data_IF_296078828945
#
_entry.id   IF_296078828945
#
_cell.length_a   1.000
_cell.length_b   1.000
_cell.length_c   1.000
_cell.angle_alpha   90.00
_cell.angle_beta   90.00
_cell.angle_gamma   90.00
#
_symmetry.space_group_name_H-M   'P 1'
#
loop_
_entity.id
_entity.type
_entity.pdbx_description
1 polymer ?
#
# COMPACT_ATOMS: atom_id res chain seq x y z
N UNK A 1 5.59 0.41 18.64
CA UNK A 1 5.56 1.35 19.44
C UNK A 1 5.58 2.96 18.68
N UNK A 2 5.28 4.03 19.38
CA UNK A 2 5.80 5.23 18.70
C UNK A 2 7.01 5.53 18.03
N UNK A 3 8.33 5.16 18.77
CA UNK A 3 9.52 5.24 18.43
C UNK A 3 9.72 4.12 16.89
N UNK A 4 8.80 3.22 16.86
CA UNK A 4 8.70 3.01 15.46
C UNK A 4 9.51 1.14 16.00
N UNK A 5 9.48 0.77 17.16
CA UNK A 5 10.09 -0.17 17.53
C UNK A 5 9.10 -1.74 16.99
N UNK A 6 8.99 -2.82 16.77
CA UNK A 6 8.69 -3.61 17.22
C UNK A 6 8.92 -4.82 17.92
N UNK A 7 7.45 -5.07 18.60
CA UNK A 7 7.45 -6.10 19.91
C UNK A 7 7.12 -7.44 19.12
N UNK A 8 7.73 -8.42 19.32
CA UNK A 8 7.40 -9.83 19.12
C UNK A 8 7.56 -10.60 20.75
N UNK A 9 6.58 -11.59 20.69
CA UNK A 9 6.69 -12.82 21.95
C UNK A 9 7.65 -13.32 21.90
N UNK A 10 8.90 -13.71 22.62
CA UNK A 10 9.65 -14.63 23.15
C UNK A 10 8.95 -16.37 22.37
N UNK A 11 9.92 -16.93 21.91
CA UNK A 11 9.21 -18.77 21.68
C UNK A 11 8.52 -19.04 23.02
N UNK A 12 8.47 -18.77 24.18
CA UNK A 12 7.68 -19.89 25.23
C UNK A 12 6.27 -18.72 25.24
N UNK A 13 6.36 -17.35 24.89
CA UNK A 13 5.07 -16.88 24.37
C UNK A 13 4.97 -16.07 26.04
N UNK A 14 5.89 -16.13 26.84
CA UNK A 14 5.55 -15.74 28.37
C UNK A 14 6.59 -14.23 28.48
N UNK A 15 7.00 -13.24 27.74
CA UNK A 15 7.60 -12.02 27.23
C UNK A 15 7.72 -11.43 26.10
N UNK A 16 7.96 -10.07 25.97
CA UNK A 16 7.72 -9.61 24.62
C UNK A 16 9.25 -8.88 25.20
N UNK A 17 9.98 -9.53 23.60
CA UNK A 17 11.19 -8.93 23.01
C UNK A 17 11.22 -8.13 21.69
N UNK A 18 12.27 -6.95 22.15
CA UNK A 18 12.23 -6.19 21.09
C UNK A 18 12.71 -6.74 19.64
N UNK A 19 12.20 -6.50 18.27
CA UNK A 19 12.87 -6.81 17.31
C UNK A 19 13.48 -5.62 16.68
N UNK A 20 14.54 -4.85 16.29
CA UNK A 20 15.23 -4.24 15.93
C UNK A 20 15.11 -4.48 14.50
N UNK A 21 14.78 -2.95 13.61
CA UNK A 21 14.55 -3.10 11.94
C UNK A 21 16.12 -3.17 11.47
N UNK A 22 16.92 -3.34 12.15
CA UNK A 22 18.38 -3.86 11.55
C UNK A 22 18.65 -5.34 11.65
N UNK A 23 17.95 -5.87 12.60
CA UNK A 23 18.06 -7.20 12.44
C UNK A 23 17.07 -7.97 11.31
N UNK A 24 15.67 -7.59 11.22
CA UNK A 24 14.67 -7.64 10.34
C UNK A 24 15.57 -7.40 9.12
N UNK A 25 15.95 -6.92 8.41
CA UNK A 25 16.50 -6.05 7.12
C UNK A 25 17.70 -7.37 7.02
N UNK A 26 18.10 -7.63 7.89
CA UNK A 26 19.55 -8.82 7.77
C UNK A 26 18.97 -9.95 7.56
N UNK A 27 17.77 -10.54 8.28
CA UNK A 27 17.45 -11.57 8.28
C UNK A 27 16.80 -11.71 6.65
N UNK A 28 15.67 -11.52 6.18
CA UNK A 28 14.51 -11.40 5.15
C UNK A 28 15.60 -10.85 4.16
N UNK A 29 16.84 -10.01 4.10
CA UNK A 29 17.18 -9.86 2.70
C UNK A 29 16.47 -8.76 2.30
N UNK A 30 16.87 -8.39 0.89
CA UNK A 30 16.53 -7.72 -0.43
C UNK A 30 16.14 -8.02 -1.32
N UNK A 31 15.49 -8.09 -2.54
CA UNK A 31 14.35 -7.29 -2.46
C UNK A 31 13.19 -7.43 -1.18
N UNK A 32 12.51 -6.02 -0.48
CA UNK A 32 11.43 -7.26 0.28
C UNK A 32 10.34 -6.18 0.12
N UNK A 33 8.93 -6.47 0.53
CA UNK A 33 7.67 -5.66 0.62
C UNK A 33 7.50 -6.06 1.90
N UNK A 34 7.33 -5.22 2.39
CA UNK A 34 6.60 -4.61 4.03
C UNK A 34 5.39 -3.72 4.02
N UNK A 35 4.58 -4.77 4.89
CA UNK A 35 2.92 -3.72 4.92
C UNK A 35 3.54 -3.91 6.65
N UNK A 36 2.47 -2.88 7.30
CA UNK A 36 2.31 -1.93 8.12
C UNK A 36 1.08 -1.83 8.78
N UNK A 37 0.75 -2.18 9.55
CA UNK A 37 -0.78 -2.74 9.56
C UNK A 37 -0.96 -2.29 11.21
N UNK A 38 -0.77 -0.81 11.41
CA UNK A 38 -0.87 -0.58 12.77
C UNK A 38 -0.69 0.30 12.83
N UNK A 39 -1.09 1.43 14.30
CA UNK A 39 -1.37 2.86 14.36
C UNK A 39 -0.10 3.27 14.67
N UNK A 40 0.44 4.97 14.37
CA UNK A 40 2.51 5.35 14.11
C UNK A 40 2.96 4.72 12.79
N UNK A 41 2.15 3.84 11.68
CA UNK A 41 3.06 2.93 11.16
C UNK A 41 4.15 3.70 10.05
N UNK A 42 4.45 4.62 10.25
CA UNK A 42 5.12 5.92 9.27
C UNK A 42 6.51 6.05 10.07
N UNK A 43 6.12 6.30 11.42
CA UNK A 43 7.55 5.94 12.63
C UNK A 43 8.33 5.01 11.80
N UNK A 44 7.55 3.73 11.75
CA UNK A 44 8.54 2.23 11.10
C UNK A 44 9.03 2.58 10.19
N UNK A 45 8.46 2.83 8.96
CA UNK A 45 8.59 3.52 7.75
C UNK A 45 10.40 4.40 7.74
N UNK A 46 9.83 5.84 8.47
CA UNK A 46 10.66 6.67 8.81
C UNK A 46 12.25 6.11 9.14
N UNK A 47 12.07 4.99 10.74
CA UNK A 47 13.58 4.45 11.24
C UNK A 47 14.09 3.42 10.38
N UNK A 48 13.26 2.47 9.12
CA UNK A 48 13.74 1.81 8.39
C UNK A 48 14.59 2.61 7.33
N UNK A 49 14.09 3.93 6.55
CA UNK A 49 14.67 4.68 5.46
C UNK A 49 16.05 4.67 6.58
N UNK A 50 16.20 5.48 7.79
CA UNK A 50 17.31 5.71 8.12
C UNK A 50 18.26 4.88 8.61
N UNK A 51 17.92 3.99 8.82
CA UNK A 51 18.67 2.69 8.88
C UNK A 51 19.31 2.11 6.94
N UNK A 52 18.63 2.42 6.43
CA UNK A 52 19.13 2.05 5.17
C UNK A 52 20.10 3.54 4.45
N UNK A 53 20.11 4.15 4.97
CA UNK A 53 20.55 5.65 4.46
C UNK A 53 22.20 5.41 5.11
N UNK A 54 22.17 4.52 6.39
CA UNK A 54 23.31 4.88 7.44
C UNK A 54 24.08 3.99 6.76
N UNK A 55 23.39 2.82 6.49
CA UNK A 55 24.24 1.33 5.78
C UNK A 55 24.96 1.75 4.41
N UNK A 56 24.03 2.77 3.48
CA UNK A 56 24.44 3.05 2.21
C UNK A 56 25.80 4.20 2.46
N UNK A 57 25.72 4.70 3.92
CA UNK A 57 26.98 5.57 4.09
C UNK A 57 28.23 5.24 4.39
N UNK A 58 28.02 4.10 5.10
CA UNK A 58 28.83 3.06 5.45
C UNK A 58 28.86 2.36 4.14
N UNK A 59 28.83 1.57 3.14
CA UNK A 59 29.23 0.96 2.17
C UNK A 59 30.14 2.24 1.14
N UNK A 60 29.57 3.41 1.24
CA UNK A 60 30.26 4.48 0.48
C UNK A 60 31.60 4.93 0.90
N UNK A 61 31.74 4.94 2.53
CA UNK A 61 32.76 5.06 2.98
C UNK A 61 33.84 3.87 2.71
N UNK A 62 33.30 2.32 2.62
CA UNK A 62 34.20 1.23 2.47
C UNK A 62 34.64 1.37 0.95
N UNK A 63 33.46 1.50 0.40
CA UNK A 63 34.20 1.37 -1.27
C UNK A 63 35.33 2.42 -1.71
N UNK A 64 35.27 4.01 -1.23
CA UNK A 64 36.57 4.68 -1.18
C UNK A 64 37.58 4.31 -0.49
N UNK A 65 37.39 3.78 0.13
CA UNK A 65 38.80 3.30 1.15
C UNK A 65 39.51 2.00 0.19
N UNK A 66 38.37 1.22 -0.35
CA UNK A 66 38.99 0.36 -1.57
C UNK A 66 39.27 0.55 -2.99
N UNK A 67 38.76 2.31 -2.94
CA UNK A 67 39.14 2.46 -4.44
C UNK A 67 38.33 1.59 -5.18
N UNK A 68 37.00 1.36 -4.98
CA UNK A 68 36.26 0.84 -5.94
C UNK A 68 35.17 1.67 -6.09
N UNK A 69 34.10 1.63 -7.04
CA UNK A 69 33.18 3.03 -7.70
C UNK A 69 32.17 3.03 -6.38
N UNK A 70 31.59 3.99 -6.11
CA UNK A 70 30.90 4.06 -5.46
C UNK A 70 28.93 3.74 -5.75
N UNK A 71 28.51 3.16 -5.55
CA UNK A 71 27.27 3.34 -5.78
C UNK A 71 26.20 4.51 -5.90
N UNK A 72 25.59 4.58 -6.72
CA UNK A 72 24.65 6.14 -7.08
C UNK A 72 23.83 5.93 -5.61
N UNK A 73 23.49 7.14 -5.11
CA UNK A 73 22.25 6.85 -3.57
C UNK A 73 21.10 7.00 -4.53
N UNK A 74 20.24 7.02 -3.92
CA UNK A 74 18.95 7.13 -4.15
C UNK A 74 18.66 8.59 -3.52
N UNK A 75 17.65 9.45 -4.25
CA UNK A 75 17.10 10.45 -4.23
C UNK A 75 16.08 10.10 -3.04
N UNK A 76 15.60 11.34 -2.54
CA UNK A 76 14.52 11.28 -1.45
C UNK A 76 13.08 10.75 -1.69
N UNK A 77 13.00 10.73 -3.03
CA UNK A 77 11.54 9.35 -3.77
C UNK A 77 11.77 8.02 -3.56
N UNK A 78 13.44 7.49 -3.51
CA UNK A 78 14.23 6.22 -3.31
C UNK A 78 14.36 6.11 -5.36
N UNK A 79 14.23 7.14 -5.92
CA UNK A 79 14.77 6.92 -7.54
C UNK A 79 16.28 7.49 -7.57
N UNK A 80 17.05 6.58 -8.41
CA UNK A 80 18.47 6.80 -9.18
C UNK A 80 18.08 7.24 -10.07
N UNK A 81 18.98 8.45 -10.02
CA UNK A 81 19.17 8.88 -12.00
C UNK A 81 20.54 7.92 -12.40
N UNK A 82 20.35 7.67 -13.42
CA UNK A 82 21.55 7.09 -14.29
C UNK A 82 22.38 8.27 -15.00
N UNK A 83 23.86 7.74 -16.11
CA UNK A 83 24.77 8.78 -16.51
C UNK A 83 24.00 9.15 -17.65
N UNK A 84 22.65 8.46 -18.20
CA UNK A 84 22.12 9.08 -19.50
C UNK A 84 20.70 9.99 -19.00
N UNK A 85 20.50 10.22 -17.42
CA UNK A 85 19.70 10.91 -17.27
C UNK A 85 18.13 10.34 -17.29
N UNK A 86 18.06 8.61 -17.06
CA UNK A 86 16.83 7.98 -17.06
C UNK A 86 16.58 7.80 -15.23
N UNK A 87 15.92 7.91 -15.01
CA UNK A 87 15.18 7.57 -13.91
C UNK A 87 15.19 5.83 -13.41
N UNK A 88 15.70 5.12 -12.41
CA UNK A 88 15.50 3.97 -12.05
C UNK A 88 15.35 3.70 -10.27
N UNK A 89 14.09 2.90 -9.98
CA UNK A 89 13.73 2.07 -8.67
C UNK A 89 14.94 1.19 -8.61
N UNK A 90 16.04 1.44 -7.57
CA UNK A 90 17.23 0.29 -7.77
C UNK A 90 16.40 -0.92 -7.10
N UNK A 91 16.43 -2.39 -7.49
CA UNK A 91 16.29 -3.25 -7.31
C UNK A 91 16.44 -4.44 -6.02
N UNK A 92 17.26 -3.01 -5.56
CA UNK A 92 17.86 -3.82 -4.00
C UNK A 92 16.76 -3.42 -2.79
N UNK A 93 16.22 -2.04 -2.87
CA UNK A 93 15.33 -1.34 -2.12
C UNK A 93 14.03 -2.30 -2.01
N UNK A 94 13.63 -1.75 -0.61
CA UNK A 94 12.41 -2.85 0.12
C UNK A 94 11.04 -1.89 -0.41
N UNK A 95 9.86 -2.50 -0.70
CA UNK A 95 8.76 -1.59 -0.66
C UNK A 95 7.97 -1.79 1.03
N UNK A 96 7.87 -0.69 1.29
CA UNK A 96 7.01 -0.37 2.47
C UNK A 96 5.56 -0.14 2.10
N UNK A 97 4.91 -0.58 2.79
CA UNK A 97 3.15 0.22 2.61
C UNK A 97 2.64 -0.01 4.36
N UNK A 98 2.67 1.33 5.00
CA UNK A 98 2.12 1.76 6.27
C UNK A 98 0.40 2.18 6.01
N UNK A 99 0.20 1.71 7.07
CA UNK A 99 -1.24 2.21 6.97
C UNK A 99 -1.72 3.33 7.24
N UNK A 100 -1.25 4.70 8.14
CA UNK A 100 -1.08 5.67 8.43
C UNK A 100 0.05 6.17 8.90
N UNK A 101 0.37 7.41 8.90
CA UNK A 101 1.43 8.60 9.46
C UNK A 101 2.01 8.63 10.80
N UNK A 102 2.59 9.24 11.15
CA UNK A 102 4.12 8.76 12.23
C UNK A 102 2.89 8.98 13.58
N UNK A 103 2.14 10.39 13.70
CA UNK A 103 1.01 10.91 14.79
C UNK A 103 -0.20 10.28 14.56
N UNK A 104 -0.53 9.46 13.89
CA UNK A 104 -2.21 8.58 13.52
C UNK A 104 -2.41 7.45 14.17
N UNK A 105 -3.40 7.37 14.36
CA UNK A 105 -4.41 5.99 14.86
C UNK A 105 -5.31 5.64 13.73
N UNK A 106 -4.83 4.05 14.02
CA UNK A 106 -6.22 3.69 12.93
C UNK A 106 -7.36 4.17 13.54
N UNK A 107 -8.18 3.82 12.05
CA UNK A 107 -9.78 4.04 12.52
C UNK A 107 -10.24 2.93 13.38
N UNK A 108 -11.13 3.62 13.92
CA UNK A 108 -11.71 2.61 15.23
C UNK A 108 -13.51 2.92 14.97
N UNK A 109 -13.76 2.26 13.40
CA UNK A 109 -15.11 2.21 13.60
C UNK A 109 -15.63 0.66 13.33
N UNK A 110 -16.94 0.53 14.62
CA UNK A 110 -17.59 -0.58 14.55
C UNK A 110 -18.07 -1.43 13.49
N UNK A 111 -18.34 -0.62 12.33
CA UNK A 111 -19.10 -1.26 11.08
C UNK A 111 -17.90 -1.79 10.10
N UNK A 112 -16.25 -1.39 10.73
CA UNK A 112 -15.60 -1.65 9.73
C UNK A 112 -14.53 -3.07 10.05
N UNK A 113 -13.89 -3.71 9.39
CA UNK A 113 -12.62 -4.45 10.11
C UNK A 113 -11.28 -3.42 11.20
N UNK A 114 -11.19 -4.20 11.83
CA UNK A 114 -10.22 -3.61 12.88
C UNK A 114 -9.06 -3.57 12.14
N UNK A 115 -8.78 -4.49 11.25
CA UNK A 115 -7.45 -4.67 10.20
C UNK A 115 -7.85 -3.75 8.86
N UNK A 116 -8.27 -2.31 9.09
CA UNK A 116 -9.27 -2.11 7.97
C UNK A 116 -7.83 -2.10 6.48
N UNK A 117 -6.70 -1.96 6.48
CA UNK A 117 -5.76 -1.54 5.81
C UNK A 117 -5.23 -3.00 5.23
N UNK A 118 -5.16 -3.65 6.21
CA UNK A 118 -4.75 -5.44 5.40
C UNK A 118 -6.44 -5.82 4.82
N UNK A 119 -7.90 -5.28 5.08
CA UNK A 119 -8.71 -6.06 4.53
C UNK A 119 -8.68 -5.08 3.12
N UNK A 120 -8.51 -3.88 2.90
CA UNK A 120 -8.11 -2.70 2.07
C UNK A 120 -7.40 -3.60 0.53
N UNK A 121 -5.87 -4.31 1.35
CA UNK A 121 -4.98 -4.51 0.09
C UNK A 121 -5.38 -6.22 -0.08
N UNK A 122 -5.80 -7.53 0.82
CA UNK A 122 -6.70 -8.52 0.40
C UNK A 122 -8.19 -8.64 -0.56
N UNK A 123 -8.83 -8.21 0.63
CA UNK A 123 -10.46 -8.31 0.11
C UNK A 123 -10.63 -6.78 -0.35
N UNK A 124 -10.58 -5.94 -1.84
CA UNK A 124 -10.96 -5.30 -1.87
C UNK A 124 -12.42 -4.40 -2.20
N UNK A 125 -12.61 -5.76 -3.31
CA UNK A 125 -13.99 -5.17 -3.89
C UNK A 125 -14.96 -5.41 -2.40
N UNK A 126 -14.83 -6.12 -1.53
CA UNK A 126 -15.47 -6.17 -0.38
C UNK A 126 -15.67 -5.37 0.58
N UNK A 127 -14.55 -5.08 0.73
CA UNK A 127 -14.44 -3.45 1.60
C UNK A 127 -14.74 -2.41 0.80
N UNK A 128 -14.46 -2.24 -0.62
CA UNK A 128 -15.00 -1.24 -1.14
C UNK A 128 -16.57 -1.19 -1.09
N UNK A 129 -17.38 -2.21 -1.30
CA UNK A 129 -18.89 -2.12 -1.20
C UNK A 129 -18.91 -1.88 0.68
N UNK A 130 -18.92 -2.62 1.07
CA UNK A 130 -18.97 -2.32 2.43
C UNK A 130 -18.44 -0.91 2.76
N UNK A 131 -17.53 -0.08 2.34
CA UNK A 131 -17.43 1.38 2.78
C UNK A 131 -18.60 2.33 1.92
N UNK A 132 -18.26 1.48 0.39
CA UNK A 132 -19.44 2.89 0.04
C UNK A 132 -21.20 2.51 0.43
N UNK A 133 -21.52 1.47 0.71
CA UNK A 133 -22.74 1.24 1.43
C UNK A 133 -23.18 2.12 3.26
N UNK A 134 -21.65 2.18 3.36
CA UNK A 134 -21.97 3.33 4.53
C UNK A 134 -21.61 4.60 4.51
N UNK A 135 -21.64 5.10 2.84
CA UNK A 135 -21.68 6.52 2.71
C UNK A 135 -22.30 6.86 1.75
N UNK A 136 -23.07 5.66 1.11
CA UNK A 136 -24.89 6.22 0.26
C UNK A 136 -25.77 5.52 1.08
N UNK A 137 -26.66 6.07 1.55
CA UNK A 137 -27.96 5.46 1.75
C UNK A 137 -28.93 4.10 0.38
N UNK A 138 -29.03 3.30 0.89
CA UNK A 138 -29.20 2.38 0.19
C UNK A 138 -30.77 2.46 -0.42
N UNK A 139 -31.54 1.92 -1.06
CA UNK A 139 -32.55 1.80 -1.77
C UNK A 139 -33.21 0.62 -0.80
N UNK A 140 -34.40 1.24 -0.81
CA UNK A 140 -35.08 0.55 0.70
C UNK A 140 -35.53 -1.19 0.53
N UNK A 141 -35.11 -1.52 -0.97
CA UNK A 141 -35.00 -3.00 -1.09
C UNK A 141 -33.95 -3.54 -0.70
N UNK A 142 -32.62 -2.98 -0.93
CA UNK A 142 -31.49 -3.54 -0.63
C UNK A 142 -31.08 -3.25 1.26
N UNK A 143 -30.20 -4.45 1.66
CA UNK A 143 -29.85 -4.64 2.62
C UNK A 143 -27.89 -4.42 2.28
N UNK A 144 -26.99 -4.43 3.36
CA UNK A 144 -25.88 -4.75 3.75
C UNK A 144 -25.34 -6.07 2.83
N UNK A 145 -26.25 -7.34 3.40
CA UNK A 145 -25.89 -8.73 3.49
C UNK A 145 -26.25 -8.72 1.72
N UNK A 146 -27.40 -8.26 1.08
CA UNK A 146 -27.63 -8.43 -0.45
C UNK A 146 -26.18 -8.19 -1.35
N UNK A 147 -26.06 -6.57 -0.72
CA UNK A 147 -24.86 -5.88 -1.76
C UNK A 147 -23.09 -6.94 -1.18
N UNK A 148 -23.37 -7.67 0.11
CA UNK A 148 -22.08 -8.39 0.10
C UNK A 148 -22.18 -9.89 -0.29
N UNK A 149 -22.94 -10.07 -1.11
CA UNK A 149 -23.66 -11.20 -1.98
C UNK A 149 -23.61 -11.32 -3.22
N UNK A 150 -22.82 -10.25 -4.24
CA UNK A 150 -23.40 -10.01 -4.92
C UNK A 150 -23.05 -11.30 -5.89
N UNK A 151 -23.49 -11.53 -6.50
CA UNK A 151 -23.75 -12.76 -7.55
C UNK A 151 -22.39 -12.90 -8.38
N UNK A 152 -21.74 -14.12 -8.38
CA UNK A 152 -20.54 -14.25 -9.72
C UNK A 152 -18.97 -14.41 -9.22
N UNK A 153 -18.32 -14.33 -10.01
CA UNK A 153 -16.85 -15.11 -9.45
C UNK A 153 -15.84 -13.66 -9.70
N UNK A 154 -15.10 -13.25 -9.41
CA UNK A 154 -14.18 -12.24 -9.18
C UNK A 154 -13.38 -12.91 -10.78
N UNK A 155 -13.05 -13.68 -11.14
CA UNK A 155 -12.16 -14.26 -11.90
C UNK A 155 -13.11 -14.33 -13.74
N UNK A 156 -14.58 -14.13 -13.66
CA UNK A 156 -15.46 -14.18 -14.25
C UNK A 156 -16.21 -12.74 -14.87
N UNK A 157 -15.39 -12.21 -15.74
CA UNK A 157 -16.28 -10.70 -15.88
C UNK A 157 -17.21 -10.84 -17.09
N UNK A 158 -18.23 -11.99 -16.82
CA UNK A 158 -19.77 -11.79 -17.68
C UNK A 158 -20.75 -11.96 -15.93
N UNK A 159 -19.72 -11.99 -15.55
CA UNK A 159 -21.06 -11.66 -13.66
C UNK A 159 -20.89 -10.41 -12.74
N UNK A 160 -21.88 -10.01 -12.63
CA UNK A 160 -21.45 -8.38 -11.73
C UNK A 160 -20.13 -8.44 -10.67
N UNK A 161 -20.38 -9.36 -9.95
CA UNK A 161 -18.72 -9.79 -9.27
C UNK A 161 -17.38 -9.29 -9.92
N UNK A 162 -17.44 -10.23 -11.00
CA UNK A 162 -15.73 -10.41 -12.01
C UNK A 162 -15.95 -8.72 -13.07
N UNK A 163 -17.17 -8.68 -13.19
CA UNK A 163 -17.28 -7.07 -13.98
C UNK A 163 -16.71 -5.80 -12.84
N UNK A 164 -17.04 -5.85 -11.53
CA UNK A 164 -16.78 -4.37 -10.60
C UNK A 164 -15.32 -5.07 -11.13
N UNK A 165 -14.83 -6.32 -10.40
CA UNK A 165 -13.79 -6.30 -10.38
C UNK A 165 -12.26 -5.84 -11.09
N UNK A 166 -12.95 -6.41 -12.22
CA UNK A 166 -12.46 -5.48 -13.79
C UNK A 166 -12.33 -3.83 -13.57
N UNK A 167 -13.59 -3.18 -12.92
CA UNK A 167 -13.23 -2.12 -13.27
C UNK A 167 -12.63 -1.38 -12.45
N UNK A 168 -12.64 -1.72 -11.24
CA UNK A 168 -11.69 -1.35 -10.16
C UNK A 168 -10.01 -2.01 -10.29
N UNK A 169 -10.01 -2.73 -11.26
CA UNK A 169 -8.46 -2.66 -11.76
C UNK A 169 -8.10 -1.48 -12.71
N UNK A 170 -9.37 -1.54 -13.82
CA UNK A 170 -8.83 -0.22 -14.59
C UNK A 170 -8.61 0.72 -14.16
N UNK A 171 -9.75 0.88 -13.11
CA UNK A 171 -9.64 2.45 -12.74
C UNK A 171 -8.20 2.73 -12.40
N UNK A 172 -8.01 1.89 -11.24
CA UNK A 172 -6.39 1.93 -10.30
C UNK A 172 -5.50 1.53 -11.24
N UNK A 173 -5.49 1.32 -12.42
CA UNK A 173 -3.69 1.05 -13.26
C UNK A 173 -4.29 2.46 -13.75
N UNK A 174 -5.56 2.69 -14.44
CA UNK A 174 -5.26 4.27 -15.41
C UNK A 174 -4.90 5.67 -14.12
N UNK A 175 -5.48 5.61 -12.88
CA UNK A 175 -5.39 6.34 -12.22
C UNK A 175 -3.65 6.64 -11.43
N UNK A 176 -2.98 5.45 -11.46
CA UNK A 176 -1.53 5.15 -11.50
C UNK A 176 -1.03 5.12 -12.56
N UNK A 177 -1.01 5.21 -13.80
CA UNK A 177 -0.25 5.65 -15.23
C UNK A 177 -0.52 6.95 -15.02
N UNK A 178 -1.65 7.86 -15.19
CA UNK A 178 -1.26 9.11 -14.59
C UNK A 178 -1.00 10.20 -13.90
N UNK A 179 -0.88 9.63 -12.49
CA UNK A 179 -0.05 10.12 -11.62
C UNK A 179 1.13 9.67 -11.13
N UNK A 180 1.46 8.42 -11.34
CA UNK A 180 2.82 8.35 -10.83
C UNK A 180 3.74 8.59 -12.14
N UNK A 181 5.13 9.37 -11.37
CA UNK A 181 6.38 8.70 -12.09
C UNK A 181 6.38 7.85 -13.00
N UNK A 182 6.90 8.11 -14.07
CA UNK A 182 7.33 6.77 -14.99
C UNK A 182 8.00 5.43 -14.46
N UNK A 183 9.13 5.74 -13.79
CA UNK A 183 9.87 4.48 -12.74
C UNK A 183 9.22 3.93 -12.26
N UNK A 184 8.66 4.96 -11.02
CA UNK A 184 7.94 4.36 -10.35
C UNK A 184 6.68 3.23 -10.84
N UNK A 185 5.84 3.77 -11.94
CA UNK A 185 4.81 3.67 -12.16
C UNK A 185 5.35 2.08 -12.91
N UNK A 186 6.58 1.80 -13.96
CA UNK A 186 7.29 0.63 -14.48
C UNK A 186 7.82 -0.62 -13.21
N UNK A 187 8.00 0.21 -11.84
CA UNK A 187 8.76 -0.69 -11.21
C UNK A 187 7.51 -1.44 -10.10
N UNK A 188 6.58 -0.86 -9.91
CA UNK A 188 5.18 -1.35 -9.24
C UNK A 188 4.01 -1.92 -10.43
N UNK A 189 4.23 -1.87 -11.45
CA UNK A 189 2.71 -2.14 -12.19
C UNK A 189 3.46 -2.93 -13.25
N UNK A 190 4.17 -2.97 -13.83
CA UNK A 190 4.90 -4.00 -15.13
C UNK A 190 5.81 -4.92 -14.60
N UNK A 191 6.28 -5.00 -13.76
CA UNK A 191 7.94 -5.64 -13.07
C UNK A 191 7.39 -7.13 -12.51
N UNK A 192 6.49 -7.10 -11.87
CA UNK A 192 5.56 -7.86 -10.45
C UNK A 192 4.28 -8.13 -10.75
N UNK A 193 3.27 -8.93 -11.17
CA UNK A 193 2.01 -9.34 -11.00
C UNK A 193 1.39 -9.11 -9.44
N UNK A 194 2.02 -9.37 -8.80
CA UNK A 194 1.73 -9.48 -7.18
C UNK A 194 1.76 -8.20 -5.96
N UNK A 195 3.09 -7.27 -7.02
CA UNK A 195 3.29 -6.30 -6.65
C UNK A 195 2.34 -5.22 -7.28
N UNK A 196 2.01 -5.48 -8.53
CA UNK A 196 0.66 -4.85 -8.94
C UNK A 196 -0.09 -4.78 -8.52
N UNK A 197 -1.15 -5.61 -8.05
CA UNK A 197 -2.32 -6.28 -6.96
C UNK A 197 -2.09 -5.46 -5.87
N UNK A 198 -1.27 -5.35 -5.13
CA UNK A 198 -1.21 -4.79 -3.92
C UNK A 198 -0.93 -3.63 -4.18
N UNK A 199 0.16 -3.08 -4.85
CA UNK A 199 -0.37 -1.39 -5.27
C UNK A 199 -1.60 -0.97 -5.49
N UNK A 200 -2.25 -1.63 -6.51
CA UNK A 200 -3.73 -1.51 -7.02
C UNK A 200 -5.08 -1.43 -5.52
N UNK A 201 -4.16 -2.42 -4.75
CA UNK A 201 -5.10 -1.96 -3.99
C UNK A 201 -5.12 -1.48 -2.54
N UNK A 202 -3.66 -1.00 -2.59
CA UNK A 202 -2.96 0.07 -1.74
C UNK A 202 -3.76 1.67 -2.13
N UNK A 203 -4.21 1.40 -3.26
CA UNK A 203 -4.20 3.39 -4.19
C UNK A 203 -5.72 3.29 -3.50
N UNK A 204 -6.98 1.95 -3.37
CA UNK A 204 -7.69 2.03 -2.48
C UNK A 204 -8.05 2.43 -1.20
N UNK A 205 -6.75 1.73 -0.55
CA UNK A 205 -6.74 1.80 1.01
C UNK A 205 -6.27 3.47 1.24
N UNK A 206 -5.66 4.23 0.95
CA UNK A 206 -6.05 5.47 0.70
C UNK A 206 -6.72 6.30 0.46
N UNK A 207 -7.79 5.41 -0.63
CA UNK A 207 -8.97 6.89 -0.58
C UNK A 207 -9.59 5.90 0.87
N UNK A 208 -9.77 5.02 1.89
CA UNK A 208 -10.74 4.77 1.99
C UNK A 208 -9.87 5.38 3.51
N UNK A 209 -8.74 4.81 4.18
CA UNK A 209 -8.06 5.63 5.08
C UNK A 209 -8.09 6.80 5.08
N UNK A 210 -7.93 7.73 4.13
CA UNK A 210 -7.73 9.34 4.19
C UNK A 210 -9.58 9.83 4.66
N UNK A 211 -10.24 8.92 4.30
CA UNK A 211 -12.00 9.49 4.35
C UNK A 211 -12.19 8.75 6.14
N UNK A 212 -11.29 8.43 6.85
CA UNK A 212 -11.06 7.97 8.46
C UNK A 212 -9.96 9.35 8.67
N UNK A 213 -9.37 10.29 8.49
CA UNK A 213 -8.63 10.75 8.60
C UNK A 213 -7.28 9.88 9.48
N UNK A 214 -6.47 9.02 8.18
CA UNK A 214 -5.83 7.99 8.30
C UNK A 214 -5.08 8.86 7.10
N UNK A 215 -3.75 8.66 7.04
CA UNK A 215 -2.86 8.79 6.12
C UNK A 215 -1.90 7.98 5.31
N UNK A 216 -2.49 6.97 4.76
CA UNK A 216 -1.08 5.78 4.43
C UNK A 216 0.03 6.66 3.57
N UNK A 217 0.77 5.62 4.17
CA UNK A 217 2.45 6.33 4.00
C UNK A 217 2.97 5.22 2.98
N UNK A 218 3.92 5.41 2.13
CA UNK A 218 4.91 4.25 1.57
C UNK A 218 6.54 4.70 1.51
N UNK A 219 6.87 3.97 0.99
CA UNK A 219 8.34 4.05 0.59
C UNK A 219 8.70 3.24 -0.61
N UNK A 220 9.02 3.79 -1.76
CA UNK A 220 9.26 4.72 -2.24
C UNK A 220 7.79 5.69 -2.03
N UNK A 221 8.20 6.61 -1.50
CA UNK A 221 6.88 7.84 -1.71
C UNK A 221 6.07 8.00 -2.85
N UNK A 222 4.90 7.65 -3.13
CA UNK A 222 3.51 7.48 -4.13
C UNK A 222 3.25 8.94 -3.90
N UNK A 223 2.35 9.43 -5.36
CA UNK A 223 1.90 10.94 -4.92
C UNK A 223 0.53 10.29 -4.03
N UNK A 224 -0.25 11.47 -4.29
CA UNK A 224 -1.61 11.05 -3.16
C UNK A 224 -2.60 10.97 -4.68
N UNK A 225 -3.14 9.78 -4.57
CA UNK A 225 -4.26 9.31 -5.35
C UNK A 225 -5.66 9.39 -5.06
N UNK A 226 -6.00 9.80 -3.81
CA UNK A 226 -7.30 9.51 -3.15
C UNK A 226 -8.29 9.63 -3.51
N UNK A 227 -7.57 11.02 -4.15
CA UNK A 227 -9.31 12.76 -4.65
C UNK A 227 -8.94 12.60 -6.19
N UNK A 228 -8.44 11.37 -6.48
CA UNK A 228 -8.42 11.34 -8.31
C UNK A 228 -10.10 11.25 -9.03
N UNK A 229 -10.08 11.71 -9.70
CA UNK A 229 -11.78 12.02 -10.99
C UNK A 229 -12.15 10.84 -10.94
N UNK A 230 -11.43 9.85 -11.26
CA UNK A 230 -11.09 8.41 -11.96
C UNK A 230 -12.37 7.65 -10.84
N UNK A 231 -11.81 7.92 -9.31
CA UNK A 231 -12.49 7.55 -8.42
C UNK A 231 -14.27 7.44 -8.60
N UNK A 232 -14.68 8.41 -9.15
CA UNK A 232 -16.64 8.79 -9.50
C UNK A 232 -16.72 7.55 -10.27
N UNK A 233 -15.91 7.33 -11.53
CA UNK A 233 -16.10 6.17 -12.32
C UNK A 233 -16.52 4.74 -11.15
N UNK A 234 -15.62 4.42 -10.05
CA UNK A 234 -16.26 3.52 -9.60
C UNK A 234 -17.22 3.34 -8.86
N UNK A 235 -17.57 4.31 -8.09
CA UNK A 235 -18.81 5.04 -7.39
C UNK A 235 -19.93 4.33 -8.34
N UNK A 236 -19.87 5.57 -9.38
CA UNK A 236 -21.07 5.02 -10.61
C UNK A 236 -21.38 3.40 -10.80
N UNK A 237 -19.84 2.34 -11.13
CA UNK A 237 -20.03 1.27 -11.22
C UNK A 237 -20.63 0.70 -10.64
N UNK A 238 -20.64 0.81 -9.05
CA UNK A 238 -21.18 0.07 -7.84
C UNK A 238 -22.64 0.40 -7.58
N UNK A 239 -23.19 1.31 -7.76
CA UNK A 239 -24.17 2.13 -7.96
C UNK A 239 -25.08 1.32 -8.98
N UNK A 240 -24.90 1.79 -10.53
CA UNK A 240 -25.05 0.42 -11.33
C UNK A 240 -25.81 -0.97 -10.83
N UNK A 241 -24.47 -1.31 -10.34
CA UNK A 241 -24.43 -2.88 -10.16
C UNK A 241 -25.65 -3.05 -8.96
N UNK A 242 -25.52 -2.04 -7.90
CA UNK A 242 -26.43 -2.46 -6.50
C UNK A 242 -27.85 -2.00 -7.37
N UNK A 243 -28.24 -1.26 -8.50
CA UNK A 243 -29.61 -0.90 -8.84
C UNK A 243 -30.23 -2.57 -9.47
N UNK A 244 -29.30 -3.45 -10.42
CA UNK A 244 -29.78 -4.47 -10.72
C UNK A 244 -30.22 -5.56 -10.20
N UNK A 245 -29.71 -4.96 -8.54
CA UNK A 245 -29.90 -5.94 -7.78
C UNK A 245 -31.12 -5.96 -7.05
#
# INVERSE_FOLDING_TARGET
TPGGEIWVFNKAYTQYIPLTLYDLQTWLGQPCIYVWDTSAAGNIVANFRRLSDARAEEEIKLALSEGRETPPLPNEDGVVIDEDGEAHFPLRESIHLAACGADEILPMNPDLPADLFTCCLTSPIEISLRWFVLQNPLPSKLNVDMVMNIPGRLQDRRTPLGELNWILTAVTDTIAWTVLPRALFRRFFRDDLMVAALLRNYLLAERIMRFYHCTPVSHPRLPATYNHPLWDSWDLAVDQCLAQL
#
